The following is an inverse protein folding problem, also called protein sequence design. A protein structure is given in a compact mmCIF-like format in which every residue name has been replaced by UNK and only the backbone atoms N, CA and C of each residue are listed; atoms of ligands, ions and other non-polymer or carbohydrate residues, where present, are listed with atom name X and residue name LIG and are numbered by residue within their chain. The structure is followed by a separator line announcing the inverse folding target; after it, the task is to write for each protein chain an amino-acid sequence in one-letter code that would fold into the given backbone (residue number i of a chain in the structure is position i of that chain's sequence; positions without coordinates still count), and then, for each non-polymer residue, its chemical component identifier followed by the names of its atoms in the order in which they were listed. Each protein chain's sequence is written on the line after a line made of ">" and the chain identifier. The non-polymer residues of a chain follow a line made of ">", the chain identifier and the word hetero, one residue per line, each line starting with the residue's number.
data_IF_260283703435
#
_entry.id   IF_260283703435
#
_cell.length_a   1.000
_cell.length_b   1.000
_cell.length_c   1.000
_cell.angle_alpha   90.00
_cell.angle_beta   90.00
_cell.angle_gamma   90.00
#
_symmetry.space_group_name_H-M   'P 1'
#
loop_
_entity.id
_entity.type
_entity.pdbx_description
1 polymer ?
#
# COMPACT_ATOMS: atom_id res chain seq x y z
N UNK A 1 39.32 16.42 -5.07
CA UNK A 1 39.91 17.49 -4.09
C UNK A 1 38.74 18.10 -3.13
N UNK A 2 39.04 17.10 -1.91
CA UNK A 2 38.16 17.21 -0.53
C UNK A 2 38.78 16.13 0.47
N UNK A 3 40.13 16.01 0.98
CA UNK A 3 40.15 15.15 1.61
C UNK A 3 41.51 15.72 2.50
N UNK A 4 40.84 17.04 3.13
CA UNK A 4 42.42 17.46 4.23
C UNK A 4 41.32 18.06 6.02
N UNK A 5 40.35 17.07 5.61
CA UNK A 5 39.79 17.17 7.30
C UNK A 5 40.26 15.78 8.50
N UNK A 6 40.91 15.36 8.23
CA UNK A 6 41.32 14.26 8.50
C UNK A 6 42.90 14.38 9.95
N UNK A 7 43.09 14.69 8.41
CA UNK A 7 45.12 15.31 8.84
C UNK A 7 44.94 16.09 9.65
N UNK A 8 44.00 17.24 9.96
CA UNK A 8 43.95 17.94 11.20
C UNK A 8 43.86 17.63 12.54
N UNK A 9 43.18 16.63 13.07
CA UNK A 9 42.88 15.96 14.14
C UNK A 9 43.36 15.47 14.73
N UNK A 10 44.27 14.03 14.07
CA UNK A 10 45.04 13.46 14.17
C UNK A 10 46.61 14.07 14.77
N UNK A 11 46.90 15.24 14.54
CA UNK A 11 48.06 16.31 15.00
C UNK A 11 48.11 16.99 15.88
N UNK A 12 46.96 17.11 16.66
CA UNK A 12 46.25 18.14 17.40
C UNK A 12 47.13 17.42 19.17
N UNK A 13 46.32 16.05 18.82
CA UNK A 13 46.77 14.86 20.07
C UNK A 13 47.96 14.28 20.51
N UNK A 14 49.07 14.27 19.37
CA UNK A 14 50.25 14.23 19.56
C UNK A 14 51.02 14.68 20.31
N UNK A 15 50.56 15.94 20.01
CA UNK A 15 51.54 16.84 20.45
C UNK A 15 51.73 17.64 22.34
N UNK A 16 50.93 17.24 22.91
CA UNK A 16 50.44 17.61 24.40
C UNK A 16 50.12 16.11 24.77
N UNK A 17 50.57 14.79 24.91
CA UNK A 17 50.54 13.70 25.81
C UNK A 17 51.83 13.63 26.89
N UNK A 18 52.25 12.94 27.85
CA UNK A 18 53.21 13.12 29.03
C UNK A 18 53.56 11.39 28.64
N UNK A 19 54.45 11.13 28.59
CA UNK A 19 55.37 9.51 27.88
C UNK A 19 54.39 8.73 29.06
N UNK A 20 54.01 8.65 30.04
CA UNK A 20 53.44 8.08 31.39
C UNK A 20 52.10 7.90 30.49
N UNK A 21 50.85 8.80 30.33
CA UNK A 21 49.93 8.91 29.70
C UNK A 21 49.43 7.51 28.24
N UNK A 22 50.77 7.94 27.37
CA UNK A 22 51.04 7.06 26.56
C UNK A 22 51.01 5.77 26.99
N UNK A 23 51.75 5.69 27.99
CA UNK A 23 51.92 4.42 28.38
C UNK A 23 50.66 3.63 29.13
N UNK A 24 49.75 4.64 29.52
CA UNK A 24 48.73 3.83 30.40
C UNK A 24 47.59 3.60 29.32
N UNK A 25 48.06 4.35 28.11
CA UNK A 25 46.89 4.27 27.22
C UNK A 25 47.01 2.90 26.60
N UNK A 26 48.51 2.54 26.04
CA UNK A 26 48.98 1.34 25.33
C UNK A 26 48.45 0.00 26.54
N UNK A 27 48.75 0.09 27.36
CA UNK A 27 48.19 -0.99 28.63
C UNK A 27 46.82 -1.07 29.08
N UNK A 28 46.18 -0.25 28.65
CA UNK A 28 44.44 -0.30 28.21
C UNK A 28 43.94 -0.58 26.54
N UNK A 29 44.95 -0.54 25.88
CA UNK A 29 44.62 -0.99 24.94
C UNK A 29 43.81 -0.25 23.93
N UNK A 30 43.60 0.76 24.30
CA UNK A 30 43.08 2.04 23.47
C UNK A 30 43.87 2.40 22.18
N UNK A 31 45.34 2.70 21.98
CA UNK A 31 45.93 2.92 20.97
C UNK A 31 47.42 2.35 21.36
N UNK A 32 48.30 1.53 20.08
CA UNK A 32 49.49 0.63 19.75
C UNK A 32 48.93 -0.32 19.11
N UNK A 33 49.99 -1.32 19.16
CA UNK A 33 50.00 -3.01 18.54
C UNK A 33 49.09 -3.38 19.01
N UNK A 34 48.94 -3.71 20.40
CA UNK A 34 47.71 -4.42 20.99
C UNK A 34 46.54 -4.87 19.98
N UNK A 35 45.92 -3.36 19.55
CA UNK A 35 44.52 -3.05 19.32
C UNK A 35 44.32 -3.39 17.78
N UNK A 36 45.79 -3.07 17.21
CA UNK A 36 45.94 -3.66 15.83
C UNK A 36 46.14 -5.44 15.86
N UNK A 37 46.49 -6.07 16.58
CA UNK A 37 46.38 -7.41 16.89
C UNK A 37 45.36 -8.19 17.18
N UNK A 38 44.81 -7.64 18.39
CA UNK A 38 42.83 -7.59 18.72
C UNK A 38 41.87 -7.60 17.36
N UNK A 39 42.03 -6.72 16.42
CA UNK A 39 41.03 -6.33 15.83
C UNK A 39 41.49 -7.25 14.58
N UNK A 40 42.47 -7.15 14.24
CA UNK A 40 43.23 -8.63 13.02
C UNK A 40 42.95 -9.91 13.50
N UNK A 41 42.61 -10.51 14.98
CA UNK A 41 42.38 -11.87 15.42
C UNK A 41 40.77 -11.85 15.45
N UNK A 42 39.90 -10.57 15.61
CA UNK A 42 38.65 -10.81 15.96
C UNK A 42 38.00 -10.82 14.11
N UNK A 43 38.42 -10.36 13.51
CA UNK A 43 38.30 -10.18 11.63
C UNK A 43 38.69 -11.47 11.19
N UNK A 44 39.30 -12.73 11.79
CA UNK A 44 39.40 -13.97 11.01
C UNK A 44 38.64 -14.84 12.03
N UNK A 45 38.13 -14.91 13.10
CA UNK A 45 37.48 -15.10 13.67
C UNK A 45 35.90 -15.37 13.09
N UNK A 46 35.43 -13.91 12.92
CA UNK A 46 34.19 -13.36 12.20
C UNK A 46 34.03 -14.02 11.42
N UNK A 47 34.45 -13.90 9.94
CA UNK A 47 34.73 -14.84 8.68
C UNK A 47 34.26 -16.17 8.89
N UNK A 48 35.23 -17.23 9.60
CA UNK A 48 34.56 -18.53 9.92
C UNK A 48 33.36 -19.00 10.09
N UNK A 49 32.91 -18.14 11.10
CA UNK A 49 32.01 -18.66 11.86
C UNK A 49 30.64 -18.34 11.03
N UNK A 50 30.60 -17.22 9.92
CA UNK A 50 29.62 -16.47 9.11
C UNK A 50 29.37 -17.84 7.90
N UNK A 51 30.75 -17.89 7.10
CA UNK A 51 30.73 -18.80 6.05
C UNK A 51 30.64 -20.10 6.64
N UNK A 52 30.87 -20.68 8.03
CA UNK A 52 29.75 -22.10 8.71
C UNK A 52 28.20 -21.77 8.39
N UNK A 53 27.45 -20.91 9.16
CA UNK A 53 26.21 -20.41 9.04
C UNK A 53 26.03 -20.76 7.71
N UNK A 54 26.78 -19.72 6.62
CA UNK A 54 25.72 -19.50 5.32
C UNK A 54 25.74 -21.71 4.54
N UNK A 55 27.16 -22.08 4.62
CA UNK A 55 27.33 -23.13 4.24
C UNK A 55 26.13 -24.13 5.07
N UNK A 56 25.82 -24.01 6.24
CA UNK A 56 24.76 -25.07 7.45
C UNK A 56 23.86 -24.37 6.57
N UNK A 57 23.25 -23.09 6.22
CA UNK A 57 21.81 -22.92 5.83
C UNK A 57 22.13 -23.34 4.83
N UNK A 58 22.64 -23.59 3.16
CA UNK A 58 22.51 -23.67 2.23
C UNK A 58 22.35 -25.36 2.23
N UNK A 59 22.80 -26.21 3.37
CA UNK A 59 22.48 -27.18 3.36
C UNK A 59 21.28 -27.63 3.78
N UNK A 60 21.13 -26.41 4.89
CA UNK A 60 19.38 -27.13 5.36
C UNK A 60 18.39 -26.24 4.34
N UNK A 61 18.62 -25.47 3.50
CA UNK A 61 17.79 -25.27 2.70
C UNK A 61 17.68 -26.40 1.19
N UNK A 62 19.00 -27.09 0.88
CA UNK A 62 19.05 -28.39 0.55
C UNK A 62 18.62 -29.96 0.62
N UNK A 63 18.49 -29.40 1.67
CA UNK A 63 18.10 -30.88 2.79
C UNK A 63 16.39 -30.55 3.03
N UNK A 64 16.06 -29.38 3.31
CA UNK A 64 14.60 -29.26 2.94
C UNK A 64 14.24 -29.15 1.50
N UNK A 65 14.40 -30.54 0.83
CA UNK A 65 13.75 -30.75 -0.52
C UNK A 65 12.33 -30.30 -0.76
N UNK A 66 12.27 -29.23 -1.93
CA UNK A 66 11.34 -28.20 -1.67
C UNK A 66 10.29 -29.38 -1.36
N UNK A 67 9.15 -28.66 -0.28
CA UNK A 67 8.08 -29.27 0.35
C UNK A 67 7.40 -28.95 -1.02
N UNK A 68 7.09 -30.44 -2.15
CA UNK A 68 6.15 -30.37 -3.07
C UNK A 68 4.97 -29.76 -2.63
N UNK A 69 4.96 -28.39 -3.11
CA UNK A 69 3.59 -27.92 -2.93
C UNK A 69 2.35 -29.17 -3.03
N UNK A 70 1.63 -28.86 -1.96
CA UNK A 70 1.02 -30.26 -2.06
C UNK A 70 0.43 -30.56 -3.16
N UNK A 71 0.42 -31.91 -3.78
CA UNK A 71 -0.37 -32.18 -5.13
C UNK A 71 -1.70 -31.60 -5.40
N UNK A 72 -2.31 -30.95 -6.30
CA UNK A 72 -3.35 -30.11 -6.00
C UNK A 72 -4.23 -30.91 -4.97
N UNK A 73 -4.64 -30.02 -3.96
CA UNK A 73 -5.92 -30.90 -3.11
C UNK A 73 -7.26 -30.96 -4.18
N UNK A 74 -7.50 -32.69 -4.12
CA UNK A 74 -8.47 -33.06 -5.15
C UNK A 74 -9.41 -32.23 -4.55
N UNK A 75 -10.23 -31.07 -5.84
CA UNK A 75 -11.21 -30.04 -5.71
C UNK A 75 -12.92 -31.18 -5.46
N UNK A 76 -13.03 -31.42 -3.93
CA UNK A 76 -14.37 -32.07 -4.24
C UNK A 76 -15.16 -31.97 -4.52
N UNK A 77 -16.04 -30.66 -5.14
CA UNK A 77 -16.94 -30.88 -5.67
C UNK A 77 -16.26 -29.37 -6.91
N UNK A 78 -15.37 -30.07 -8.39
CA UNK A 78 -15.08 -29.42 -9.16
C UNK A 78 -15.69 -28.91 -10.06
N UNK A 79 -15.87 -27.86 -10.51
CA UNK A 79 -16.88 -27.55 -11.28
C UNK A 79 -15.52 -26.56 -12.67
N UNK A 80 -16.22 -26.27 -14.09
CA UNK A 80 -15.61 -25.72 -14.81
C UNK A 80 -16.51 -24.53 -14.85
N UNK A 81 -15.88 -23.62 -14.96
CA UNK A 81 -16.51 -22.04 -15.24
C UNK A 81 -15.72 -21.80 -15.76
N UNK A 82 -16.22 -20.67 -17.52
CA UNK A 82 -15.81 -19.85 -18.14
C UNK A 82 -16.72 -18.04 -17.99
N UNK A 83 -15.76 -17.42 -18.00
CA UNK A 83 -15.96 -15.64 -17.34
C UNK A 83 -14.81 -15.00 -17.97
N UNK A 84 -15.50 -13.77 -18.18
CA UNK A 84 -14.75 -12.38 -18.78
C UNK A 84 -13.83 -11.61 -17.59
N UNK A 85 -12.64 -11.78 -17.51
CA UNK A 85 -12.34 -10.98 -16.54
C UNK A 85 -11.26 -9.65 -17.24
N UNK A 86 -11.73 -8.38 -16.94
CA UNK A 86 -10.87 -7.34 -17.50
C UNK A 86 -10.29 -7.35 -19.28
N UNK A 87 -11.53 -8.10 -19.79
CA UNK A 87 -11.42 -7.71 -21.44
C UNK A 87 -10.96 -9.60 -21.47
N UNK A 88 -10.40 -10.25 -21.11
CA UNK A 88 -10.00 -11.60 -21.47
C UNK A 88 -10.95 -13.00 -20.71
N UNK A 89 -10.89 -13.53 -21.90
CA UNK A 89 -11.83 -14.80 -21.50
C UNK A 89 -10.67 -15.90 -20.65
N UNK A 90 -11.29 -16.04 -19.78
CA UNK A 90 -10.48 -17.14 -18.50
C UNK A 90 -11.66 -18.31 -18.07
N UNK A 91 -11.13 -19.59 -18.31
CA UNK A 91 -11.67 -20.91 -17.99
C UNK A 91 -11.01 -21.52 -16.37
N UNK A 92 -11.60 -22.07 -15.60
CA UNK A 92 -11.14 -22.59 -14.48
C UNK A 92 -11.69 -23.53 -13.86
N UNK A 93 -11.14 -24.65 -13.27
CA UNK A 93 -11.60 -25.51 -12.93
C UNK A 93 -11.65 -25.22 -11.02
N UNK A 94 -12.68 -25.22 -10.51
CA UNK A 94 -12.89 -24.06 -9.31
C UNK A 94 -14.10 -25.41 -8.51
N UNK A 95 -13.40 -25.53 -6.89
CA UNK A 95 -14.71 -26.07 -6.40
C UNK A 95 -15.63 -25.29 -6.12
N UNK A 96 -17.07 -25.62 -5.76
CA UNK A 96 -18.34 -25.07 -5.60
C UNK A 96 -18.39 -24.21 -4.75
N UNK A 97 -17.81 -23.58 -3.51
CA UNK A 97 -18.19 -23.03 -2.28
C UNK A 97 -16.92 -21.78 -2.91
N UNK A 98 -15.92 -21.85 -3.77
CA UNK A 98 -14.98 -20.85 -4.06
C UNK A 98 -15.83 -19.67 -4.50
N UNK A 99 -15.46 -18.19 -3.93
CA UNK A 99 -15.71 -17.55 -3.60
C UNK A 99 -15.31 -16.33 -5.16
N UNK A 100 -15.79 -16.11 -5.98
CA UNK A 100 -15.38 -14.84 -6.85
C UNK A 100 -13.85 -14.16 -6.29
N UNK A 101 -13.75 -13.89 -4.84
CA UNK A 101 -12.90 -12.76 -4.25
C UNK A 101 -11.94 -13.89 -4.75
N UNK A 102 -11.79 -15.33 -4.08
CA UNK A 102 -10.83 -16.00 -3.83
C UNK A 102 -10.59 -16.92 -5.37
N UNK A 103 -11.31 -16.75 -6.16
CA UNK A 103 -10.91 -17.49 -7.68
C UNK A 103 -10.27 -16.36 -8.44
N UNK A 104 -10.95 -14.45 -8.22
CA UNK A 104 -9.39 -13.59 -8.72
C UNK A 104 -8.50 -13.75 -8.44
N UNK A 105 -8.20 -13.84 -6.87
CA UNK A 105 -6.62 -13.66 -6.00
C UNK A 105 -5.56 -14.74 -6.32
N UNK A 106 -6.82 -15.54 -5.66
CA UNK A 106 -5.46 -17.03 -5.64
C UNK A 106 -5.55 -17.73 -7.20
N UNK A 107 -6.48 -17.51 -7.92
CA UNK A 107 -6.78 -18.69 -8.87
C UNK A 107 -5.91 -18.20 -10.57
N UNK A 108 -6.15 -16.45 -10.50
CA UNK A 108 -5.92 -15.64 -11.38
C UNK A 108 -4.95 -14.49 -10.91
N UNK A 109 -4.34 -14.68 -10.07
CA UNK A 109 -3.10 -14.27 -9.11
C UNK A 109 -3.79 -12.44 -9.23
N UNK A 110 -5.00 -11.97 -9.23
CA UNK A 110 -5.29 -10.81 -9.63
C UNK A 110 -5.73 -10.19 -8.23
N UNK A 111 -4.59 -10.01 -7.63
CA UNK A 111 -4.84 -9.83 -6.20
C UNK A 111 -4.90 -8.43 -5.66
N UNK A 112 -5.70 -7.18 -7.12
CA UNK A 112 -6.07 -5.60 -6.80
C UNK A 112 -7.47 -5.56 -5.61
N UNK A 113 -8.34 -6.43 -5.82
CA UNK A 113 -9.87 -7.10 -4.84
C UNK A 113 -9.19 -7.24 -3.71
N UNK A 114 -9.54 -7.22 -2.40
CA UNK A 114 -8.84 -7.38 -1.20
C UNK A 114 -9.81 -8.20 -0.86
N UNK A 115 -9.61 -8.93 0.87
CA UNK A 115 -9.92 -9.23 1.61
C UNK A 115 -9.88 -8.82 2.80
N UNK A 116 -10.81 -8.15 3.38
CA UNK A 116 -10.98 -7.60 4.78
C UNK A 116 -11.46 -7.58 5.60
N UNK A 117 -12.70 -8.49 5.75
CA UNK A 117 -13.56 -9.60 5.90
C UNK A 117 -13.98 -10.80 5.83
N UNK A 118 -14.03 -10.92 4.56
CA UNK A 118 -14.39 -12.47 4.14
C UNK A 118 -16.29 -12.57 4.52
N UNK A 119 -17.47 -11.77 4.90
CA UNK A 119 -18.35 -11.68 5.59
C UNK A 119 -19.28 -10.51 5.08
N UNK A 120 -19.14 -9.80 4.24
CA UNK A 120 -19.93 -8.85 3.00
C UNK A 120 -19.55 -7.16 4.79
N UNK A 121 -18.65 -7.61 4.75
CA UNK A 121 -18.70 -5.54 5.76
C UNK A 121 -18.15 -4.44 5.84
N UNK A 122 -17.24 -5.02 4.51
CA UNK A 122 -16.05 -4.01 4.42
C UNK A 122 -16.05 -3.52 3.16
N UNK A 123 -17.04 -3.90 2.21
CA UNK A 123 -16.47 -3.43 0.77
C UNK A 123 -15.52 -3.45 0.20
N UNK A 124 -14.05 -3.81 0.78
CA UNK A 124 -13.08 -3.91 0.35
C UNK A 124 -12.25 -4.90 -0.98
N UNK A 125 -13.64 -5.80 -1.24
CA UNK A 125 -13.52 -6.90 -2.25
C UNK A 125 -14.71 -6.15 -3.27
N UNK A 126 -14.96 -4.84 -3.52
CA UNK A 126 -15.85 -5.17 -4.48
C UNK A 126 -15.05 -4.41 -5.94
N UNK A 127 -16.03 -5.74 -6.73
CA UNK A 127 -15.98 -6.08 -8.66
C UNK A 127 -17.02 -5.72 -8.83
N UNK A 128 -17.34 -5.18 -10.01
CA UNK A 128 -18.53 -5.05 -11.14
C UNK A 128 -18.14 -6.27 -11.97
N UNK A 129 -19.56 -6.69 -11.95
CA UNK A 129 -19.89 -8.14 -12.70
C UNK A 129 -21.33 -7.56 -13.65
N UNK A 130 -20.95 -7.69 -14.99
CA UNK A 130 -21.90 -7.00 -16.13
C UNK A 130 -22.51 -6.03 -15.68
N UNK A 131 -21.38 -4.57 -15.15
CA UNK A 131 -21.88 -3.43 -14.93
C UNK A 131 -22.25 -2.67 -13.66
N UNK A 132 -22.43 -3.89 -12.34
CA UNK A 132 -23.13 -3.43 -11.40
C UNK A 132 -21.74 -4.25 -10.30
N UNK A 133 -22.02 -3.05 -9.26
CA UNK A 133 -20.58 -3.67 -8.51
C UNK A 133 -21.39 -4.82 -7.66
N UNK A 134 -20.68 -5.64 -6.84
CA UNK A 134 -20.98 -6.70 -6.45
C UNK A 134 -19.96 -6.88 -4.96
N UNK A 135 -20.18 -7.82 -4.06
CA UNK A 135 -18.87 -7.93 -2.86
C UNK A 135 -18.89 -9.40 -3.22
N UNK A 136 -17.56 -9.61 -3.77
CA UNK A 136 -17.17 -10.62 -4.47
C UNK A 136 -16.64 -12.31 -3.33
N UNK A 137 -16.83 -11.60 -2.11
CA UNK A 137 -16.80 -12.78 -0.80
C UNK A 137 -17.81 -13.33 -1.14
N UNK A 138 -18.67 -12.56 -1.14
CA UNK A 138 -20.71 -13.21 -0.92
C UNK A 138 -20.58 -13.71 -2.26
N UNK A 139 -19.53 -13.48 -3.34
CA UNK A 139 -20.28 -14.38 -4.80
C UNK A 139 -19.97 -15.26 -4.96
N UNK A 140 -20.18 -16.53 -5.45
CA UNK A 140 -19.52 -17.69 -6.02
C UNK A 140 -19.05 -17.29 -7.17
N UNK A 141 -17.66 -18.29 -7.61
CA UNK A 141 -16.99 -17.83 -8.72
C UNK A 141 -18.36 -19.07 -10.35
N UNK A 142 -18.63 -20.02 -9.46
CA UNK A 142 -19.54 -20.66 -10.36
C UNK A 142 -21.06 -19.86 -10.71
N UNK A 143 -21.39 -18.77 -9.75
CA UNK A 143 -22.54 -17.85 -10.78
C UNK A 143 -21.99 -16.80 -11.43
N UNK A 144 -21.07 -16.87 -12.05
CA UNK A 144 -20.40 -16.03 -12.41
C UNK A 144 -20.04 -16.44 -14.26
N UNK A 145 -20.48 -17.64 -14.64
CA UNK A 145 -20.39 -18.26 -15.92
C UNK A 145 -21.08 -17.17 -16.93
N UNK A 146 -20.51 -17.06 -17.93
CA UNK A 146 -20.53 -16.12 -19.13
C UNK A 146 -20.64 -14.83 -18.86
N UNK A 147 -20.37 -14.19 -17.57
CA UNK A 147 -20.20 -12.86 -17.11
C UNK A 147 -19.00 -12.10 -17.46
N UNK A 148 -19.00 -10.73 -17.58
CA UNK A 148 -17.93 -10.33 -17.63
C UNK A 148 -17.74 -9.41 -16.19
N UNK A 149 -16.50 -9.87 -15.74
CA UNK A 149 -15.77 -9.04 -14.70
C UNK A 149 -14.62 -8.09 -14.77
N UNK A 150 -14.93 -6.62 -14.06
CA UNK A 150 -14.32 -5.91 -14.14
C UNK A 150 -13.49 -5.65 -12.65
N UNK A 151 -12.58 -6.17 -12.20
CA UNK A 151 -11.52 -5.54 -11.58
C UNK A 151 -10.49 -4.26 -11.34
N UNK A 152 -10.15 -3.73 -10.51
CA UNK A 152 -9.04 -2.50 -10.08
C UNK A 152 -8.23 -2.55 -11.20
N UNK A 153 -7.78 -3.73 -11.39
CA UNK A 153 -6.35 -3.92 -12.76
C UNK A 153 -7.23 -3.49 -14.10
N UNK A 154 -8.16 -4.06 -14.28
CA UNK A 154 -9.22 -3.34 -15.83
C UNK A 154 -9.93 -2.31 -16.16
N UNK A 155 -9.97 -1.09 -14.51
CA UNK A 155 -10.04 0.04 -14.70
C UNK A 155 -8.93 1.01 -15.55
N UNK A 156 -7.98 0.62 -15.57
CA UNK A 156 -6.48 0.88 -16.46
C UNK A 156 -6.33 0.94 -17.75
N UNK A 157 -6.08 1.75 -18.66
CA UNK A 157 -5.84 1.39 -19.72
C UNK A 157 -3.94 1.42 -20.45
N UNK A 158 -3.50 0.44 -20.21
CA UNK A 158 -1.77 0.72 -19.69
C UNK A 158 -1.09 1.40 -18.78
N UNK A 159 -0.80 1.96 -19.33
CA UNK A 159 0.02 3.13 -18.33
C UNK A 159 -1.02 4.10 -17.94
N UNK A 160 -2.32 4.58 -18.63
CA UNK A 160 -2.97 5.34 -18.36
C UNK A 160 -4.47 5.27 -16.90
N UNK A 161 -4.31 5.65 -16.19
CA UNK A 161 -5.36 5.64 -14.97
C UNK A 161 -6.48 6.22 -15.18
N UNK A 162 -7.58 5.26 -15.12
CA UNK A 162 -8.99 5.99 -15.35
C UNK A 162 -9.33 7.10 -14.45
N UNK A 163 -10.28 8.06 -14.88
CA UNK A 163 -10.28 9.28 -14.26
C UNK A 163 -10.78 9.06 -12.85
N UNK A 164 -11.06 8.14 -12.66
CA UNK A 164 -11.40 7.78 -10.62
C UNK A 164 -10.17 7.40 -10.42
N UNK A 165 -9.43 7.05 -10.75
CA UNK A 165 -7.94 6.53 -10.23
C UNK A 165 -7.31 7.99 -9.91
N UNK A 166 -7.50 8.70 -11.14
CA UNK A 166 -6.55 10.15 -11.30
C UNK A 166 -7.12 10.92 -9.91
N UNK A 167 -8.21 11.36 -9.92
CA UNK A 167 -9.16 11.88 -8.87
C UNK A 167 -8.94 11.54 -7.58
N UNK A 168 -8.39 9.97 -6.78
CA UNK A 168 -8.55 9.40 -5.97
C UNK A 168 -7.04 9.94 -5.80
N UNK A 169 -6.02 9.89 -6.50
CA UNK A 169 -4.51 10.21 -6.15
C UNK A 169 -4.86 11.93 -5.69
N UNK A 170 -5.16 12.53 -6.79
CA UNK A 170 -5.34 14.34 -6.98
C UNK A 170 -5.77 14.34 -5.55
N UNK A 171 -6.98 13.95 -5.09
CA UNK A 171 -7.59 14.54 -3.64
C UNK A 171 -6.95 13.98 -2.37
N UNK A 172 -5.65 12.74 -2.24
CA UNK A 172 -5.60 11.83 -1.67
C UNK A 172 -6.58 11.16 -0.52
N UNK A 173 -6.97 10.67 -1.75
CA UNK A 173 -8.53 9.79 -1.43
C UNK A 173 -8.34 8.39 -1.09
N UNK A 174 -7.05 8.37 -0.66
CA UNK A 174 -6.41 7.17 0.16
C UNK A 174 -5.38 7.45 1.19
N UNK A 175 -4.71 6.57 1.86
CA UNK A 175 -3.84 6.65 2.96
C UNK A 175 -3.36 4.99 2.67
N UNK A 176 -3.52 4.04 3.76
CA UNK A 176 -2.89 2.21 3.87
C UNK A 176 -2.84 1.82 2.35
N UNK A 177 -4.24 2.75 1.56
CA UNK A 177 -4.14 1.78 0.15
C UNK A 177 -5.40 0.49 0.37
N UNK A 178 -5.51 -0.05 1.27
CA UNK A 178 -5.91 -1.54 1.32
C UNK A 178 -7.52 -1.08 0.85
N UNK A 179 -8.71 -0.13 1.05
CA UNK A 179 -9.82 -0.28 1.03
C UNK A 179 -10.01 0.56 -0.48
N UNK A 180 -8.92 1.20 -0.74
CA UNK A 180 -9.05 1.83 -2.58
C UNK A 180 -9.11 1.04 -3.11
N UNK A 181 -9.21 -0.25 -3.55
CA UNK A 181 -9.57 -0.41 -5.18
C UNK A 181 -11.03 -1.07 -5.06
N UNK A 182 -11.66 -1.19 -3.11
CA UNK A 182 -13.10 -1.40 -3.58
C UNK A 182 -13.83 0.11 -3.49
N UNK A 183 -12.75 1.08 -2.87
CA UNK A 183 -13.49 2.81 -2.98
C UNK A 183 -13.69 2.83 -4.11
N UNK A 184 -12.34 2.64 -5.48
CA UNK A 184 -12.60 2.73 -6.63
C UNK A 184 -13.76 2.34 -7.44
N UNK A 185 -13.55 1.07 -7.62
CA UNK A 185 -14.79 0.12 -8.20
C UNK A 185 -16.01 0.19 -7.78
N UNK A 186 -16.54 0.81 -6.41
CA UNK A 186 -17.49 1.09 -5.78
C UNK A 186 -18.16 2.36 -6.84
N UNK A 187 -17.15 3.39 -6.30
CA UNK A 187 -17.40 5.16 -7.32
C UNK A 187 -17.60 4.67 -8.92
N UNK A 188 -17.13 4.17 -9.49
CA UNK A 188 -17.18 3.78 -11.32
C UNK A 188 -18.69 3.65 -10.97
N UNK A 189 -18.88 2.06 -10.39
CA UNK A 189 -20.29 1.70 -10.97
C UNK A 189 -21.26 2.41 -10.27
N UNK A 190 -21.33 3.65 -9.20
CA UNK A 190 -22.35 4.57 -8.81
C UNK A 190 -22.00 5.57 -9.88
N UNK A 191 -21.37 5.83 -10.59
CA UNK A 191 -21.73 6.95 -12.24
C UNK A 191 -22.76 6.11 -12.83
N UNK A 192 -22.98 4.86 -12.87
CA UNK A 192 -23.74 3.97 -13.54
C UNK A 192 -25.17 4.03 -12.97
N UNK A 193 -25.27 3.92 -11.68
CA UNK A 193 -26.61 3.87 -10.87
C UNK A 193 -27.10 5.51 -11.19
N UNK A 194 -26.66 6.17 -10.94
CA UNK A 194 -26.67 8.13 -10.95
C UNK A 194 -26.93 7.91 -12.33
N UNK A 195 -26.38 7.66 -13.28
CA UNK A 195 -27.12 7.99 -14.94
C UNK A 195 -28.08 7.37 -15.33
N UNK A 196 -28.54 6.18 -14.61
CA UNK A 196 -29.65 5.51 -14.30
C UNK A 196 -31.06 5.90 -13.81
N UNK A 197 -30.64 6.86 -12.58
CA UNK A 197 -31.33 7.68 -12.10
C UNK A 197 -31.77 5.77 -11.11
N UNK A 198 -31.39 5.50 -10.44
CA UNK A 198 -31.82 4.73 -9.44
C UNK A 198 -31.59 5.39 -7.89
N UNK A 199 -32.58 5.05 -7.13
CA UNK A 199 -32.63 5.84 -6.10
C UNK A 199 -32.03 5.20 -4.94
N UNK A 200 -31.52 6.35 -3.83
CA UNK A 200 -30.80 5.80 -2.46
C UNK A 200 -31.81 6.07 -1.58
N UNK A 201 -31.44 5.72 -0.13
CA UNK A 201 -32.27 6.22 0.99
C UNK A 201 -32.20 7.50 1.30
N UNK A 202 -31.33 8.08 0.56
CA UNK A 202 -31.44 10.03 0.50
C UNK A 202 -32.33 10.47 -0.44
N UNK A 203 -32.80 9.68 -1.20
CA UNK A 203 -33.54 10.31 -2.16
C UNK A 203 -35.01 10.93 -1.76
N UNK A 204 -35.51 11.89 -1.76
CA UNK A 204 -36.45 11.98 -1.04
C UNK A 204 -37.88 11.61 -1.82
N UNK A 205 -38.08 11.91 -2.88
CA UNK A 205 -39.59 10.94 -3.64
C UNK A 205 -39.04 9.78 -4.39
N UNK A 206 -38.92 8.60 -3.99
CA UNK A 206 -38.46 7.49 -4.18
C UNK A 206 -39.76 6.77 -5.71
N UNK A 207 -41.31 7.70 -5.59
CA UNK A 207 -42.40 7.50 -6.89
C UNK A 207 -41.48 8.41 -8.46
N UNK A 208 -40.94 9.29 -7.66
CA UNK A 208 -40.13 9.66 -9.16
C UNK A 208 -38.74 9.54 -9.33
N UNK A 209 -39.00 8.99 -10.97
CA UNK A 209 -38.02 8.32 -11.19
C UNK A 209 -37.23 9.24 -12.44
N UNK A 210 -36.49 10.16 -11.82
CA UNK A 210 -35.67 10.99 -13.07
C UNK A 210 -34.22 10.20 -14.07
N UNK A 211 -34.10 10.20 -15.00
CA UNK A 211 -33.84 10.10 -15.58
C UNK A 211 -32.21 9.79 -15.61
N UNK A 212 -32.00 10.62 -14.48
CA UNK A 212 -30.29 10.50 -13.83
C UNK A 212 -30.14 11.73 -12.77
N UNK A 213 -29.57 11.26 -11.72
CA UNK A 213 -29.07 12.07 -10.34
C UNK A 213 -28.20 12.69 -10.75
N UNK A 214 -27.96 14.03 -10.30
CA UNK A 214 -26.97 14.36 -9.63
C UNK A 214 -26.76 14.27 -8.17
N UNK A 215 -24.80 13.54 -8.12
CA UNK A 215 -24.84 13.37 -7.22
C UNK A 215 -24.40 14.56 -6.08
N UNK A 216 -25.24 14.51 -5.26
CA UNK A 216 -24.79 15.63 -3.84
C UNK A 216 -24.22 14.53 -2.99
N UNK A 217 -22.76 15.71 -2.06
CA UNK A 217 -22.09 14.68 -0.74
C UNK A 217 -23.17 13.90 -0.24
N UNK A 218 -24.25 14.19 0.13
CA UNK A 218 -24.97 12.69 0.86
C UNK A 218 -25.30 11.55 0.14
N UNK A 219 -25.70 12.16 -1.47
CA UNK A 219 -25.70 10.71 -2.07
C UNK A 219 -24.70 10.16 -2.42
N UNK A 220 -23.36 11.10 -2.75
CA UNK A 220 -22.21 10.11 -2.15
C UNK A 220 -21.95 9.38 -1.42
N UNK A 221 -21.90 9.65 -0.03
CA UNK A 221 -21.95 9.36 1.51
C UNK A 221 -22.78 8.69 1.46
N UNK A 222 -23.86 8.33 1.15
CA UNK A 222 -25.09 7.35 1.23
C UNK A 222 -24.63 5.96 0.71
N UNK A 223 -24.54 5.89 -0.96
CA UNK A 223 -24.08 5.31 -1.98
C UNK A 223 -22.47 4.64 -1.56
N UNK A 224 -21.95 5.17 -1.20
CA UNK A 224 -20.61 4.70 -0.73
C UNK A 224 -20.05 4.10 0.53
N UNK A 225 -21.44 3.90 1.58
CA UNK A 225 -21.53 3.54 2.76
C UNK A 225 -21.16 1.87 3.21
N UNK A 226 -21.42 1.21 1.67
CA UNK A 226 -20.62 -0.24 2.03
C UNK A 226 -19.16 -0.65 1.70
N UNK A 227 -18.44 1.11 1.77
CA UNK A 227 -17.04 0.43 1.66
C UNK A 227 -16.25 1.38 2.42
N UNK A 228 -15.74 0.51 3.66
CA UNK A 228 -15.54 0.78 4.81
C UNK A 228 -13.76 1.03 4.79
N UNK A 229 -13.80 2.60 5.55
CA UNK A 229 -12.08 3.02 5.27
C UNK A 229 -11.71 3.53 6.67
N UNK A 230 -10.63 2.64 7.51
CA UNK A 230 -10.62 2.59 9.11
C UNK A 230 -9.13 3.88 9.09
N UNK A 231 -8.56 4.50 8.07
CA UNK A 231 -8.29 5.64 7.69
C UNK A 231 -8.66 7.18 8.02
N UNK A 232 -10.00 6.65 7.97
CA UNK A 232 -10.67 8.10 7.65
C UNK A 232 -10.86 9.13 6.86
N UNK A 233 -10.38 8.15 5.37
CA UNK A 233 -10.28 9.03 4.39
C UNK A 233 -11.53 9.46 3.73
N UNK A 234 -12.56 9.56 4.12
CA UNK A 234 -13.68 9.46 3.35
C UNK A 234 -14.10 11.19 3.18
N UNK A 235 -14.03 12.22 3.82
CA UNK A 235 -14.22 13.74 3.18
C UNK A 235 -13.14 13.41 1.70
N UNK A 236 -11.94 13.44 1.62
CA UNK A 236 -11.33 13.22 -0.01
C UNK A 236 -11.90 12.32 -0.46
N UNK A 237 -12.29 11.13 -0.23
CA UNK A 237 -12.91 10.57 -1.30
C UNK A 237 -14.33 10.70 -1.83
N UNK A 238 -15.07 11.30 -1.12
CA UNK A 238 -15.72 12.49 -1.75
C UNK A 238 -15.78 13.49 -2.86
N UNK A 239 -14.90 14.00 -2.12
CA UNK A 239 -14.10 15.17 -3.00
C UNK A 239 -13.45 14.28 -4.22
N UNK A 240 -13.60 13.72 -4.52
CA UNK A 240 -12.86 12.53 -5.53
C UNK A 240 -13.91 12.44 -6.92
N UNK A 241 -14.45 11.69 -5.66
CA UNK A 241 -15.84 10.98 -6.87
C UNK A 241 -16.93 12.32 -7.02
N UNK A 242 -17.35 13.61 -6.85
CA UNK A 242 -17.87 14.89 -6.91
C UNK A 242 -17.04 15.64 -8.06
N UNK A 243 -15.64 15.49 -7.96
CA UNK A 243 -14.84 16.12 -9.22
C UNK A 243 -15.12 15.11 -10.44
N UNK A 244 -15.31 14.27 -10.50
CA UNK A 244 -14.98 13.12 -11.74
C UNK A 244 -17.05 13.01 -11.96
N UNK A 245 -18.05 13.17 -11.55
CA UNK A 245 -18.87 13.03 -11.61
C UNK A 245 -19.10 14.47 -12.34
N UNK A 246 -19.24 15.82 -11.64
CA UNK A 246 -19.58 17.02 -12.28
C UNK A 246 -18.13 17.48 -12.79
N UNK A 247 -17.19 16.87 -13.17
CA UNK A 247 -16.39 17.50 -14.47
C UNK A 247 -15.41 18.99 -14.06
N UNK A 248 -16.08 19.18 -12.67
CA UNK A 248 -15.67 20.68 -12.38
C UNK A 248 -14.26 20.54 -11.08
N UNK A 249 -13.63 21.05 -11.46
CA UNK A 249 -12.79 21.55 -10.24
C UNK A 249 -12.90 21.35 -9.02
N UNK A 250 -12.58 20.74 -8.02
CA UNK A 250 -12.62 20.80 -6.61
C UNK A 250 -11.70 21.19 -5.95
N UNK A 251 -11.54 22.20 -5.19
CA UNK A 251 -10.31 22.45 -4.51
C UNK A 251 -9.83 21.49 -3.82
N UNK A 252 -8.78 21.40 -3.33
CA UNK A 252 -7.77 20.28 -2.29
C UNK A 252 -7.61 21.13 -1.10
N UNK A 253 -7.69 20.22 -0.12
CA UNK A 253 -7.82 20.92 0.80
C UNK A 253 -6.04 20.35 1.60
N UNK A 254 -4.79 20.87 0.93
CA UNK A 254 -3.59 19.87 0.96
C UNK A 254 -2.80 20.68 -0.12
N UNK A 255 -1.49 21.17 -0.12
CA UNK A 255 -0.34 21.47 -1.00
C UNK A 255 0.79 20.34 -0.45
N UNK A 256 1.30 20.08 -1.04
CA UNK A 256 2.69 20.26 -1.20
C UNK A 256 3.50 21.16 -0.28
N UNK A 257 4.54 21.03 0.59
CA UNK A 257 5.12 22.02 0.60
C UNK A 257 6.36 22.50 -0.24
N UNK A 258 6.01 24.08 -0.65
CA UNK A 258 7.06 24.41 -1.43
C UNK A 258 8.17 24.97 -1.08
N UNK A 259 9.20 25.56 -1.82
CA UNK A 259 10.46 26.14 -1.25
C UNK A 259 10.07 27.21 0.03
N UNK A 260 8.66 27.86 -0.51
CA UNK A 260 8.33 28.95 0.77
C UNK A 260 8.13 28.40 1.90
N UNK A 261 7.45 26.81 2.00
CA UNK A 261 7.25 26.46 2.98
C UNK A 261 8.52 26.16 3.84
N UNK A 262 9.50 25.13 3.19
CA UNK A 262 10.61 25.14 4.02
C UNK A 262 11.48 25.97 4.46
N UNK A 263 11.09 27.40 3.62
CA UNK A 263 11.66 28.43 4.79
C UNK A 263 11.41 28.57 5.89
N UNK A 264 10.12 28.72 6.35
CA UNK A 264 9.15 28.58 7.14
C UNK A 264 9.71 27.80 8.57
N UNK A 265 9.62 26.53 7.84
CA UNK A 265 9.72 25.89 8.52
C UNK A 265 11.79 25.48 9.25
N UNK A 266 12.15 26.20 8.79
CA UNK A 266 13.92 26.31 8.47
C UNK A 266 14.02 27.44 9.98
N UNK A 267 12.99 28.67 9.87
CA UNK A 267 13.15 29.77 10.80
C UNK A 267 12.01 29.54 12.02
N UNK A 268 11.09 28.40 12.14
CA UNK A 268 10.46 28.21 13.08
C UNK A 268 11.46 26.99 14.01
N UNK A 269 12.47 26.54 13.28
CA UNK A 269 13.74 25.52 14.07
C UNK A 269 14.38 26.22 14.74
N UNK A 270 15.02 27.45 14.13
CA UNK A 270 15.99 28.24 14.69
C UNK A 270 15.36 28.71 16.27
N UNK A 271 13.83 29.50 15.75
CA UNK A 271 13.46 30.09 16.93
C UNK A 271 13.39 28.95 17.98
N UNK A 272 13.37 27.85 18.33
CA UNK A 272 12.93 27.20 18.97
C UNK A 272 14.28 26.24 19.54
N UNK A 273 15.08 26.42 18.87
CA UNK A 273 16.98 26.45 19.36
C UNK A 273 17.20 27.34 19.88
N UNK A 274 16.81 29.12 19.93
CA UNK A 274 16.93 30.57 20.27
C UNK A 274 16.06 30.10 21.53
N UNK A 275 14.87 29.44 21.89
CA UNK A 275 14.32 29.50 22.91
C UNK A 275 14.46 28.64 24.26
N UNK A 276 15.11 27.13 23.27
CA UNK A 276 15.89 26.02 24.02
C UNK A 276 17.01 26.34 25.31
N UNK A 277 17.80 27.54 24.08
CA UNK A 277 18.99 28.28 24.72
C UNK A 277 18.84 29.27 26.07
N UNK A 278 17.60 30.00 25.71
CA UNK A 278 16.68 30.86 26.97
C UNK A 278 16.30 30.29 28.19
N UNK A 279 15.89 29.19 28.20
CA UNK A 279 15.42 27.84 29.11
C UNK A 279 16.64 27.42 30.13
N UNK A 280 17.92 27.72 30.05
CA UNK A 280 19.01 26.78 30.27
C UNK A 280 20.16 27.64 30.96
N UNK A 281 19.84 29.28 31.45
CA UNK A 281 20.33 30.12 31.96
C UNK A 281 19.79 30.38 33.51
#
# INVERSE_FOLDING_TARGET
>A
KNDDSEAGVNKIAEDQMTDDEARILDELGIFGESRRQFLGQMSAAGVGVLALQALANQNAFAASGGLAAPAAQNIENALKVAFRVNGAEKSLNVDSRMTLLDALRERLELTGSKKGCDHGQCGACTVIVDGRRVLSCLTLAATCEGKQVTTIEGLAKGDELHQMQQAFVKHDGFQCGYCTPGQICSAVALMNEAKNGEASYVTTDVRQRPRSIQLSDDEIRERMSGNICRCGAYPNIVAAIKEVHTGKDVAQTWQFAGENDQAIFEVNEQIKKEDSINETV
#
